data_IF_375868102453
#
_entry.id   IF_375868102453
#
_cell.length_a   1.000
_cell.length_b   1.000
_cell.length_c   1.000
_cell.angle_alpha   90.00
_cell.angle_beta   90.00
_cell.angle_gamma   90.00
#
_symmetry.space_group_name_H-M   'P 1'
#
loop_
_entity.id
_entity.type
_entity.pdbx_description
1 polymer ?
#
# COMPACT_ATOMS: atom_id res chain seq x y z
N UNK A 1 -22.41 -8.30 -5.44
CA UNK A 1 -22.42 -9.12 -6.76
C UNK A 1 -22.69 -7.88 -7.41
N UNK A 2 -24.16 -7.00 -7.71
CA UNK A 2 -24.67 -6.06 -8.62
C UNK A 2 -23.84 -5.05 -9.06
N UNK A 3 -23.12 -4.57 -7.74
CA UNK A 3 -22.14 -3.18 -7.65
C UNK A 3 -20.71 -3.54 -8.45
N UNK A 4 -20.24 -4.79 -9.10
CA UNK A 4 -19.05 -4.60 -9.98
C UNK A 4 -19.91 -4.97 -11.65
N UNK A 5 -21.66 -5.15 -11.73
CA UNK A 5 -22.12 -5.30 -12.80
C UNK A 5 -21.44 -4.23 -14.10
N UNK A 6 -21.26 -4.80 -15.21
CA UNK A 6 -20.76 -3.37 -15.69
C UNK A 6 -19.17 -2.59 -15.62
N UNK A 7 -18.71 -3.23 -14.53
CA UNK A 7 -17.25 -2.51 -14.31
C UNK A 7 -16.32 -2.94 -15.00
N UNK A 8 -15.67 -2.22 -15.90
CA UNK A 8 -14.75 -2.88 -16.22
C UNK A 8 -12.95 -2.64 -15.79
N UNK A 9 -12.84 -1.87 -14.65
CA UNK A 9 -11.82 -2.26 -13.81
C UNK A 9 -12.18 -1.82 -12.69
N UNK A 10 -11.46 -2.24 -11.39
CA UNK A 10 -11.56 -2.65 -9.99
C UNK A 10 -10.23 -1.97 -9.67
N UNK A 11 -10.38 -1.00 -8.20
CA UNK A 11 -9.23 -0.52 -7.59
C UNK A 11 -9.27 -1.20 -6.29
N UNK A 12 -8.37 -2.37 -6.18
CA UNK A 12 -8.59 -2.32 -4.16
C UNK A 12 -8.03 -1.35 -3.48
N UNK A 13 -8.32 -0.84 -3.04
CA UNK A 13 -7.94 0.22 -1.94
C UNK A 13 -7.89 0.32 -0.48
N UNK A 14 -8.13 -0.90 0.17
CA UNK A 14 -8.49 -1.10 1.31
C UNK A 14 -7.44 -2.02 2.50
N UNK A 15 -7.64 -2.11 3.02
CA UNK A 15 -7.09 -3.01 4.58
C UNK A 15 -6.43 -2.45 5.60
N UNK A 16 -5.57 -2.85 6.46
CA UNK A 16 -5.60 -2.77 7.84
C UNK A 16 -3.72 -2.70 7.85
N UNK A 17 -3.06 -1.62 8.21
CA UNK A 17 -1.87 -1.40 8.16
C UNK A 17 -1.20 -1.25 9.43
N UNK A 18 -0.16 -1.27 9.85
CA UNK A 18 0.74 -1.54 10.94
C UNK A 18 0.77 -0.67 12.34
N UNK A 19 -0.16 0.66 12.13
CA UNK A 19 -0.43 1.90 12.98
C UNK A 19 -1.49 1.27 13.68
N UNK A 20 -2.32 0.04 13.36
CA UNK A 20 -3.78 -0.58 13.73
C UNK A 20 -2.90 -1.19 15.48
N UNK A 21 -3.78 -0.89 16.62
CA UNK A 21 -2.89 -1.79 17.47
C UNK A 21 -4.10 -3.62 17.30
N UNK A 22 -3.69 -4.35 16.73
CA UNK A 22 -4.21 -5.55 16.35
C UNK A 22 -4.46 -6.70 17.87
N UNK A 23 -5.62 -6.91 18.24
CA UNK A 23 -5.22 -8.04 19.14
C UNK A 23 -5.00 -9.64 18.42
N UNK A 24 -4.51 -10.42 19.29
CA UNK A 24 -3.86 -11.71 18.99
C UNK A 24 -5.59 -12.38 18.89
N UNK A 25 -5.08 -13.80 17.52
CA UNK A 25 -3.60 -13.72 17.19
C UNK A 25 -3.75 -12.74 16.11
N UNK A 26 -2.56 -11.95 16.06
CA UNK A 26 -1.97 -10.81 14.85
C UNK A 26 -2.68 -11.38 13.10
N UNK A 27 -1.85 -12.52 13.35
CA UNK A 27 -1.52 -12.75 12.14
C UNK A 27 -3.08 -13.39 10.91
N UNK A 28 -4.01 -13.69 12.23
CA UNK A 28 -5.61 -14.33 11.78
C UNK A 28 -6.33 -13.01 11.89
N UNK A 29 -5.94 -11.93 12.58
CA UNK A 29 -6.78 -10.50 12.10
C UNK A 29 -5.88 -9.77 10.54
N UNK A 30 -4.68 -9.75 10.62
CA UNK A 30 -4.52 -9.60 8.74
C UNK A 30 -4.82 -10.64 7.72
N UNK A 31 -5.20 -11.48 7.95
CA UNK A 31 -5.66 -12.63 7.30
C UNK A 31 -7.23 -12.29 7.00
N UNK A 32 -8.01 -12.05 7.87
CA UNK A 32 -9.26 -11.67 8.12
C UNK A 32 -9.79 -10.66 7.37
N UNK A 33 -9.34 -9.24 7.46
CA UNK A 33 -9.02 -7.66 7.10
C UNK A 33 -8.14 -7.76 6.08
N UNK A 34 -6.70 -8.25 5.56
CA UNK A 34 -6.32 -7.84 4.46
C UNK A 34 -6.46 -9.10 3.30
N UNK A 35 -6.41 -9.81 3.22
CA UNK A 35 -6.04 -11.29 2.68
C UNK A 35 -7.69 -11.67 1.93
N UNK A 36 -8.53 -12.41 2.86
CA UNK A 36 -9.51 -12.74 2.68
C UNK A 36 -10.98 -12.02 1.94
N UNK A 37 -11.11 -10.39 2.25
CA UNK A 37 -11.72 -9.54 1.14
C UNK A 37 -10.69 -9.39 -0.15
N UNK A 38 -9.72 -9.40 -0.26
CA UNK A 38 -9.01 -9.09 -1.52
C UNK A 38 -9.27 -10.70 -2.66
N UNK A 39 -9.47 -11.56 -2.01
CA UNK A 39 -9.17 -12.84 -2.77
C UNK A 39 -10.62 -12.86 -2.95
N UNK A 40 -11.60 -12.56 -2.41
CA UNK A 40 -13.37 -12.67 -2.94
C UNK A 40 -13.58 -11.34 -3.36
N UNK A 41 -13.29 -10.84 -3.16
CA UNK A 41 -13.46 -9.43 -4.25
C UNK A 41 -12.85 -9.78 -5.95
N UNK A 42 -11.54 -9.98 -5.65
CA UNK A 42 -10.94 -10.38 -7.19
C UNK A 42 -11.66 -11.97 -7.71
N UNK A 43 -12.24 -12.30 -7.11
CA UNK A 43 -13.14 -13.83 -7.50
C UNK A 43 -14.01 -13.33 -7.84
N UNK A 44 -15.04 -12.75 -7.40
CA UNK A 44 -16.44 -12.08 -7.79
C UNK A 44 -16.38 -10.93 -8.83
N UNK A 45 -15.28 -10.23 -8.65
CA UNK A 45 -14.77 -9.52 -9.91
C UNK A 45 -14.53 -9.65 -11.43
N UNK A 46 -14.21 -11.33 -11.20
CA UNK A 46 -13.68 -12.35 -12.22
C UNK A 46 -15.02 -12.43 -13.16
N UNK A 47 -15.91 -13.11 -12.05
CA UNK A 47 -17.39 -13.38 -12.67
C UNK A 47 -18.23 -12.49 -12.96
N UNK A 48 -17.93 -11.30 -12.33
CA UNK A 48 -18.91 -10.21 -12.80
C UNK A 48 -18.00 -9.59 -14.38
N UNK A 49 -17.13 -10.17 -14.87
CA UNK A 49 -16.44 -9.56 -16.33
C UNK A 49 -15.66 -8.31 -16.10
N UNK A 50 -15.11 -8.42 -14.85
CA UNK A 50 -13.86 -7.10 -14.95
C UNK A 50 -12.77 -7.73 -15.63
N UNK A 51 -12.04 -7.30 -15.72
CA UNK A 51 -10.91 -7.26 -16.86
C UNK A 51 -9.55 -6.84 -16.72
N UNK A 52 -9.43 -5.67 -15.62
CA UNK A 52 -8.30 -4.91 -15.36
C UNK A 52 -8.56 -4.81 -13.45
N UNK A 53 -7.89 -5.25 -12.95
CA UNK A 53 -7.70 -4.73 -11.44
C UNK A 53 -6.55 -4.39 -10.55
N UNK A 54 -6.31 -2.96 -10.38
CA UNK A 54 -5.12 -2.58 -9.54
C UNK A 54 -5.02 -3.30 -7.83
N UNK A 55 -4.37 -3.80 -7.32
CA UNK A 55 -4.27 -4.14 -6.03
C UNK A 55 -3.65 -2.77 -5.18
N UNK A 56 -3.88 -2.47 -3.74
CA UNK A 56 -2.72 -1.33 -3.38
C UNK A 56 -1.88 -2.12 -2.54
N UNK A 57 -0.48 -2.48 -2.83
CA UNK A 57 0.46 -3.34 -2.17
C UNK A 57 0.80 -2.32 -0.87
N UNK A 58 2.39 -3.32 -0.31
CA UNK A 58 2.96 -2.40 0.49
C UNK A 58 4.75 -2.57 -0.07
N UNK A 59 5.63 -1.10 -0.29
CA UNK A 59 6.89 -1.36 -0.03
C UNK A 59 8.13 -2.01 0.80
N UNK A 60 6.92 -2.09 1.84
CA UNK A 60 7.66 -3.13 2.69
C UNK A 60 7.67 -4.72 2.33
N UNK A 61 6.91 -5.31 1.66
CA UNK A 61 7.22 -6.71 0.47
C UNK A 61 8.05 -6.38 -0.44
N UNK A 62 7.82 -5.19 -1.17
CA UNK A 62 9.33 -5.46 -2.18
C UNK A 62 10.87 -5.50 -1.06
N UNK A 63 10.75 -4.45 0.07
CA UNK A 63 11.72 -4.98 0.90
C UNK A 63 11.82 -6.37 1.06
N UNK A 64 11.14 -6.91 1.81
CA UNK A 64 11.37 -8.46 2.02
C UNK A 64 11.87 -9.19 1.41
N UNK A 65 11.08 -9.04 0.12
CA UNK A 65 11.66 -9.82 -1.19
C UNK A 65 13.40 -9.21 -1.37
N UNK A 66 13.65 -7.91 -1.79
CA UNK A 66 14.99 -7.60 -1.96
C UNK A 66 15.76 -8.43 -0.66
N UNK A 67 15.48 -7.82 0.23
CA UNK A 67 16.69 -8.52 1.72
C UNK A 67 16.16 -9.66 2.66
N UNK A 68 16.19 -11.11 2.04
CA UNK A 68 15.30 -11.93 2.16
C UNK A 68 16.03 -12.64 3.84
N UNK A 69 17.52 -11.91 3.81
CA UNK A 69 18.22 -12.20 4.95
C UNK A 69 18.13 -11.00 6.34
N UNK A 70 17.18 -10.37 5.88
CA UNK A 70 16.56 -9.27 7.40
C UNK A 70 15.52 -9.81 7.77
N UNK A 71 15.07 -11.38 7.14
CA UNK A 71 13.88 -11.77 7.62
C UNK A 71 12.48 -10.98 7.76
N UNK A 72 12.29 -9.83 6.85
CA UNK A 72 11.53 -8.65 7.36
C UNK A 72 9.82 -9.54 6.93
N UNK A 73 10.43 -10.98 6.36
CA UNK A 73 8.79 -11.50 6.03
C UNK A 73 7.86 -11.87 7.45
N UNK A 74 8.86 -12.06 8.47
CA UNK A 74 8.32 -13.17 9.95
C UNK A 74 7.48 -11.88 10.49
N UNK A 75 7.32 -10.78 10.04
CA UNK A 75 6.65 -9.32 10.49
C UNK A 75 5.08 -9.96 10.52
N UNK A 76 3.96 -9.98 11.01
CA UNK A 76 2.96 -10.23 10.63
C UNK A 76 1.90 -9.92 9.55
N UNK A 77 2.14 -8.25 9.52
CA UNK A 77 1.78 -7.33 8.70
C UNK A 77 2.55 -7.57 7.17
N UNK A 78 3.71 -7.76 7.15
CA UNK A 78 4.88 -7.63 6.06
C UNK A 78 4.55 -9.49 5.74
N UNK A 79 3.90 -9.63 6.23
CA UNK A 79 3.27 -11.35 5.67
C UNK A 79 2.57 -11.24 4.76
N UNK A 80 1.67 -10.51 5.37
CA UNK A 80 0.01 -10.21 5.29
C UNK A 80 -0.07 -9.61 3.61
N UNK A 81 1.12 -8.67 3.76
CA UNK A 81 1.20 -7.63 2.81
C UNK A 81 1.76 -8.93 1.01
N UNK A 82 2.92 -9.78 0.92
CA UNK A 82 3.67 -10.91 0.91
C UNK A 82 2.13 -11.61 0.35
N UNK A 83 1.58 -12.03 0.73
CA UNK A 83 0.86 -13.16 0.74
C UNK A 83 -0.70 -12.55 0.14
N UNK A 84 -0.92 -10.72 0.06
CA UNK A 84 -2.13 -10.03 -0.52
C UNK A 84 -0.96 -10.15 -2.37
N UNK A 85 0.07 -9.62 -2.54
CA UNK A 85 0.50 -10.09 -3.98
C UNK A 85 0.77 -11.27 -4.60
N UNK A 86 0.66 -12.25 -3.14
CA UNK A 86 0.56 -14.01 -4.67
C UNK A 86 -1.04 -13.83 -4.47
N UNK A 87 -1.89 -13.83 -3.80
CA UNK A 87 -3.48 -13.91 -4.04
C UNK A 87 -3.92 -12.75 -5.24
N UNK A 88 -3.00 -12.01 -5.41
CA UNK A 88 -3.35 -10.90 -6.57
C UNK A 88 -2.81 -11.61 -8.08
N UNK A 89 -1.58 -12.05 -7.81
CA UNK A 89 -0.66 -12.97 -8.92
C UNK A 89 -1.84 -14.41 -9.14
N UNK A 90 -2.24 -15.07 -8.69
CA UNK A 90 -3.35 -15.87 -8.66
C UNK A 90 -4.59 -15.52 -9.32
N UNK A 91 -5.33 -14.58 -9.54
CA UNK A 91 -6.41 -14.16 -10.06
C UNK A 91 -6.00 -13.51 -11.60
N UNK A 92 -4.50 -13.50 -11.83
CA UNK A 92 -4.01 -12.66 -13.20
C UNK A 92 -3.86 -13.92 -14.39
N UNK A 93 -3.89 -13.74 -14.78
CA UNK A 93 -4.02 -14.49 -16.29
C UNK A 93 -5.63 -14.55 -17.31
N UNK A 94 -6.15 -15.52 -17.91
CA UNK A 94 -7.39 -14.72 -19.35
C UNK A 94 -8.42 -14.42 -18.53
N UNK A 95 -8.93 -13.26 -19.18
CA UNK A 95 -9.95 -12.68 -18.90
C UNK A 95 -9.57 -11.61 -17.95
N UNK A 96 -8.43 -11.40 -16.55
CA UNK A 96 -8.39 -10.58 -15.98
C UNK A 96 -7.03 -9.95 -15.65
N UNK A 97 -6.13 -9.33 -16.11
CA UNK A 97 -5.22 -8.71 -15.75
C UNK A 97 -5.39 -7.62 -14.41
N UNK A 98 -3.95 -8.12 -13.70
CA UNK A 98 -3.82 -7.78 -12.22
C UNK A 98 -2.66 -6.99 -12.27
N UNK A 99 -2.62 -5.71 -11.59
CA UNK A 99 -1.18 -4.95 -11.26
C UNK A 99 -1.26 -5.14 -9.56
N UNK A 100 -0.32 -4.98 -9.10
CA UNK A 100 0.15 -4.67 -7.86
C UNK A 100 0.98 -3.45 -7.66
N UNK A 101 0.44 -2.05 -7.08
CA UNK A 101 0.71 -1.07 -6.45
C UNK A 101 1.95 -1.52 -5.46
N UNK A 102 2.40 -1.42 -5.14
CA UNK A 102 3.84 -1.40 -3.62
C UNK A 102 3.74 0.10 -3.24
N UNK A 103 3.21 0.25 -2.61
CA UNK A 103 3.41 1.95 -2.09
C UNK A 103 3.80 1.98 -1.00
N UNK A 104 4.96 2.87 -0.88
CA UNK A 104 5.64 4.17 0.04
C UNK A 104 5.16 4.34 0.87
N UNK A 105 5.97 5.96 1.17
CA UNK A 105 4.71 6.84 1.87
C UNK A 105 4.42 7.61 0.92
N UNK A 106 3.11 7.76 1.39
CA UNK A 106 2.20 8.67 0.36
C UNK A 106 2.12 9.96 1.31
N UNK A 107 2.43 10.91 0.41
CA UNK A 107 2.51 12.92 1.07
C UNK A 107 0.77 13.32 0.21
N UNK A 108 0.26 14.10 0.90
CA UNK A 108 -0.94 14.65 0.34
C UNK A 108 -1.81 14.90 0.92
N UNK A 109 -2.97 16.14 0.78
CA UNK A 109 -3.88 16.30 1.03
C UNK A 109 -4.93 15.75 0.45
N UNK A 110 -6.25 15.52 1.06
CA UNK A 110 -7.25 14.89 0.57
C UNK A 110 -8.74 16.08 0.92
N UNK A 111 -9.44 16.22 0.01
CA UNK A 111 -10.47 16.99 0.73
C UNK A 111 -11.56 15.74 1.31
N UNK A 112 -11.92 16.95 2.65
CA UNK A 112 -12.65 16.46 3.96
C UNK A 112 -11.79 15.40 4.69
N UNK A 113 -11.30 14.88 4.64
CA UNK A 113 -9.62 14.04 5.50
C UNK A 113 -8.57 14.89 5.68
N UNK A 114 -8.33 14.53 6.93
CA UNK A 114 -7.32 15.14 7.63
C UNK A 114 -5.85 14.44 6.81
N UNK A 115 -4.74 15.11 6.84
CA UNK A 115 -3.41 14.35 6.21
C UNK A 115 -2.81 13.24 7.35
N UNK A 116 -2.36 12.00 6.79
CA UNK A 116 -2.08 10.89 7.88
C UNK A 116 -0.88 11.47 8.72
N UNK A 117 -0.08 12.81 8.42
CA UNK A 117 1.12 12.87 9.03
C UNK A 117 1.02 14.17 9.85
N UNK A 118 -0.08 14.53 9.92
CA UNK A 118 -0.39 15.42 10.96
C UNK A 118 -0.47 14.64 12.38
N UNK A 119 0.35 13.63 12.25
CA UNK A 119 0.31 13.07 14.22
C UNK A 119 1.64 13.57 13.97
N UNK A 120 2.40 13.10 12.95
CA UNK A 120 4.48 13.36 13.30
C UNK A 120 4.39 14.99 13.31
N UNK A 121 3.64 15.77 12.85
CA UNK A 121 4.04 17.07 12.94
C UNK A 121 3.57 17.75 13.93
N UNK A 122 2.53 17.28 14.65
CA UNK A 122 2.12 17.60 16.55
C UNK A 122 2.89 16.83 17.35
N UNK A 123 3.51 15.59 17.00
CA UNK A 123 4.90 15.21 17.86
C UNK A 123 6.13 15.59 17.93
N UNK A 124 6.08 15.98 16.59
CA UNK A 124 7.38 17.24 16.22
C UNK A 124 7.22 18.20 17.51
N UNK A 125 6.24 19.20 17.21
CA UNK A 125 5.69 20.28 18.16
C UNK A 125 5.91 20.30 19.40
N UNK A 126 5.57 19.20 20.05
CA UNK A 126 5.95 18.39 21.54
C UNK A 126 7.08 18.52 22.02
N UNK A 127 8.42 18.25 21.34
CA UNK A 127 9.31 18.20 21.35
C UNK A 127 10.65 19.51 21.21
N UNK A 128 10.40 19.57 22.79
CA UNK A 128 10.91 21.49 22.94
C UNK A 128 12.23 21.11 22.73
N UNK A 129 13.36 20.38 22.60
CA UNK A 129 14.38 20.67 22.59
C UNK A 129 15.75 19.44 21.33
N UNK A 130 15.15 18.32 21.59
CA UNK A 130 15.88 17.63 20.90
C UNK A 130 14.96 15.82 19.73
N UNK A 131 15.14 16.12 18.25
CA UNK A 131 14.64 15.01 17.60
C UNK A 131 15.87 14.33 17.69
N UNK A 132 15.78 12.98 17.81
CA UNK A 132 15.92 11.69 17.49
C UNK A 132 15.14 11.02 15.91
N UNK A 133 16.41 10.46 15.24
CA UNK A 133 15.99 9.71 13.74
C UNK A 133 17.06 8.74 13.57
N UNK A 134 16.53 7.82 13.06
CA UNK A 134 17.42 6.75 12.44
C UNK A 134 18.13 7.46 11.25
N UNK A 135 19.21 6.68 11.14
CA UNK A 135 19.94 6.78 9.86
C UNK A 135 19.45 6.00 8.64
N UNK A 136 19.73 6.94 7.29
CA UNK A 136 18.79 6.48 6.43
C UNK A 136 17.45 7.00 5.91
N UNK A 137 16.90 6.22 5.19
CA UNK A 137 15.07 7.27 4.37
C UNK A 137 14.39 5.86 3.85
N UNK A 138 13.24 6.64 3.06
CA UNK A 138 12.31 5.62 2.87
C UNK A 138 12.00 6.12 1.27
N UNK A 139 11.40 5.83 0.00
CA UNK A 139 11.18 6.56 -0.87
C UNK A 139 9.41 6.84 -0.42
N UNK A 140 9.08 7.96 -1.26
CA UNK A 140 8.07 8.11 -1.44
C UNK A 140 7.03 8.69 -2.31
N UNK A 141 5.75 9.00 -2.55
CA UNK A 141 5.31 9.33 -3.49
C UNK A 141 3.98 10.41 -2.83
N UNK A 142 3.02 11.14 -4.01
CA UNK A 142 1.89 11.67 -3.52
C UNK A 142 0.49 11.18 -3.80
N UNK A 143 -0.13 11.63 -2.92
CA UNK A 143 -1.25 10.90 -3.45
C UNK A 143 -2.26 10.71 -4.86
N UNK A 144 -1.51 12.15 -5.72
CA UNK A 144 -1.74 12.18 -7.40
C UNK A 144 -1.07 11.06 -7.68
N UNK A 145 0.15 11.25 -7.69
CA UNK A 145 1.10 9.98 -8.40
C UNK A 145 0.76 8.47 -8.05
N UNK A 146 -0.18 7.98 -7.41
CA UNK A 146 -0.68 6.92 -6.85
C UNK A 146 -2.04 6.78 -7.87
N UNK A 147 -3.01 7.88 -7.55
CA UNK A 147 -4.11 7.88 -8.48
C UNK A 147 -3.60 7.94 -10.48
N UNK A 148 -2.08 8.46 -10.45
CA UNK A 148 -1.64 8.79 -11.77
C UNK A 148 -1.22 7.02 -12.33
N UNK A 149 -0.71 5.97 -11.63
CA UNK A 149 -0.03 4.96 -11.32
C UNK A 149 -1.39 3.98 -11.25
N UNK A 150 -2.14 4.28 -10.75
CA UNK A 150 -3.09 3.55 -10.64
C UNK A 150 -4.28 3.24 -12.27
N UNK A 151 -4.40 5.08 -12.67
CA UNK A 151 -5.21 4.96 -13.97
C UNK A 151 -4.21 4.16 -15.31
N UNK A 152 -2.99 4.73 -14.97
CA UNK A 152 -2.12 4.16 -16.09
C UNK A 152 -1.59 2.39 -15.91
N UNK A 153 -2.01 1.51 -14.79
CA UNK A 153 -1.98 0.30 -14.74
C UNK A 153 -3.27 -0.28 -15.19
N UNK A 154 -4.49 0.06 -15.27
CA UNK A 154 -5.83 -0.03 -15.53
C UNK A 154 -5.71 -0.39 -17.27
N UNK A 155 -4.96 0.89 -17.57
CA UNK A 155 -5.01 1.18 -18.86
C UNK A 155 -4.35 -0.03 -19.53
N UNK A 156 -2.58 0.17 -19.33
CA UNK A 156 -1.42 -0.52 -19.80
C UNK A 156 -1.44 -1.65 -19.49
N UNK A 157 -1.81 -2.42 -18.15
CA UNK A 157 -1.17 -3.46 -17.66
C UNK A 157 -1.89 -5.01 -18.29
N UNK A 158 -1.00 -5.78 -18.50
CA UNK A 158 -1.06 -6.94 -19.32
C UNK A 158 -0.69 -8.19 -18.04
N UNK A 159 -1.51 -8.86 -18.21
CA UNK A 159 -1.25 -10.10 -17.14
C UNK A 159 -0.97 -10.11 -15.81
N UNK A 160 -0.21 -10.69 -15.04
CA UNK A 160 0.39 -10.16 -13.51
C UNK A 160 1.58 -9.36 -13.54
N UNK A 161 1.33 -8.25 -13.16
CA UNK A 161 2.73 -7.76 -12.23
C UNK A 161 2.33 -6.48 -11.44
N UNK A 162 3.64 -6.68 -10.62
CA UNK A 162 4.09 -6.23 -9.29
C UNK A 162 5.06 -4.92 -9.54
N UNK A 163 4.64 -3.49 -9.33
CA UNK A 163 4.71 -2.38 -9.29
C UNK A 163 5.66 -1.25 -8.27
N UNK A 164 6.90 -1.41 -7.70
CA UNK A 164 7.05 -0.71 -6.07
C UNK A 164 7.58 0.26 -7.34
N UNK A 165 6.39 1.77 -6.76
CA UNK A 165 6.31 2.69 -6.95
C UNK A 165 7.34 3.62 -5.77
N UNK A 166 8.29 4.72 -6.33
CA UNK A 166 8.84 5.40 -5.72
C UNK A 166 9.25 6.79 -6.39
N UNK A 167 8.74 7.70 -6.46
CA UNK A 167 9.25 9.09 -7.22
C UNK A 167 9.86 10.06 -6.29
N UNK A 168 10.17 9.65 -5.36
CA UNK A 168 11.54 10.66 -4.48
C UNK A 168 12.19 9.56 -3.29
N UNK A 169 13.04 9.81 -2.77
CA UNK A 169 14.13 9.25 -1.76
C UNK A 169 14.20 10.38 -0.48
N UNK A 170 13.49 10.07 0.28
CA UNK A 170 13.88 10.77 1.55
C UNK A 170 14.72 10.22 2.98
N UNK A 171 15.83 11.28 3.40
CA UNK A 171 16.16 11.00 4.44
C UNK A 171 15.32 11.07 5.49
N UNK A 172 15.01 10.52 6.70
CA UNK A 172 14.74 10.49 7.56
C UNK A 172 14.72 12.20 8.33
N UNK A 173 15.93 12.57 8.50
CA UNK A 173 16.54 13.85 8.84
C UNK A 173 15.83 14.75 8.27
N UNK A 174 15.45 14.69 6.30
CA UNK A 174 14.84 15.65 5.64
C UNK A 174 13.29 15.47 5.83
N UNK A 175 12.79 14.48 5.58
CA UNK A 175 11.43 14.43 6.27
C UNK A 175 10.96 15.00 7.38
N UNK A 176 12.11 14.81 8.14
CA UNK A 176 11.37 15.47 9.58
C UNK A 176 11.89 16.92 9.99
N UNK A 177 12.86 17.61 9.51
CA UNK A 177 12.86 18.75 8.85
C UNK A 177 12.24 19.66 7.88
N UNK A 178 11.56 19.47 7.08
CA UNK A 178 10.61 19.41 6.34
C UNK A 178 8.96 19.93 6.75
N UNK A 179 8.94 18.77 8.11
CA UNK A 179 7.65 18.93 8.56
C UNK A 179 8.16 20.32 9.88
N UNK A 180 9.02 20.37 10.11
CA UNK A 180 9.22 21.56 10.79
C UNK A 180 8.86 22.43 10.17
N UNK A 181 9.53 23.07 9.29
CA UNK A 181 8.99 24.56 8.51
C UNK A 181 8.21 24.38 7.68
N UNK A 182 7.45 23.61 7.45
CA UNK A 182 5.84 23.71 7.77
C UNK A 182 4.78 23.60 8.32
N UNK A 183 5.60 24.01 9.48
CA UNK A 183 4.68 24.17 11.00
C UNK A 183 4.90 25.90 11.43
#
# INVERSE_FOLDING_TARGET
QDSLKGCGGLVFAAGVDERVSVPPPVSAFYTAYNNRPLDLLLTLAREAGVRHAVVFGSYFAHFARKWPEENLGSHPYIQSRLEQEAIAMRHAGPGMDVAVLELPYIFGVQPGRRPVWVFLARMLRSMKCVVFYPAGGTAAVTVRQVGEAAAGALETNRGGCVYPLGMANLTWKKMLADFQVGM
#
